data_IF_358423341748
#
_entry.id   IF_358423341748
#
_cell.length_a   1.000
_cell.length_b   1.000
_cell.length_c   1.000
_cell.angle_alpha   90.00
_cell.angle_beta   90.00
_cell.angle_gamma   90.00
#
_symmetry.space_group_name_H-M   'P 1'
#
loop_
_entity.id
_entity.type
_entity.pdbx_description
1 polymer ?
#
# COMPACT_ATOMS: atom_id res chain seq x y z
N UNK A 1 -0.44 -17.78 -27.17
CA UNK A 1 -2.10 -17.86 -26.71
C UNK A 1 -2.20 -18.00 -25.33
N UNK A 2 -2.53 -17.63 -24.57
CA UNK A 2 -2.95 -17.77 -23.47
C UNK A 2 -3.79 -18.76 -23.29
N UNK A 3 -3.64 -20.09 -22.73
CA UNK A 3 -5.01 -20.96 -22.65
C UNK A 3 -5.56 -20.76 -21.20
N UNK A 4 -6.38 -21.52 -21.02
CA UNK A 4 -7.82 -21.27 -19.35
C UNK A 4 -6.80 -22.73 -18.68
N UNK A 5 -5.82 -23.22 -19.09
CA UNK A 5 -4.78 -23.90 -18.46
C UNK A 5 -3.96 -23.67 -18.06
N UNK A 6 -3.29 -22.28 -18.71
CA UNK A 6 -2.10 -21.68 -17.86
C UNK A 6 -1.87 -21.20 -16.68
N UNK A 7 -1.16 -21.01 -16.09
CA UNK A 7 -1.12 -20.41 -14.44
C UNK A 7 -1.70 -19.08 -13.99
N UNK A 8 -3.47 -19.16 -14.28
CA UNK A 8 -4.13 -18.27 -14.03
C UNK A 8 -3.50 -17.42 -12.23
N UNK A 9 -3.11 -16.17 -12.59
CA UNK A 9 -3.27 -15.12 -11.29
C UNK A 9 -4.06 -14.00 -11.46
N UNK A 10 -4.68 -13.80 -10.19
CA UNK A 10 -5.52 -12.40 -10.31
C UNK A 10 -5.55 -11.44 -9.68
N UNK A 11 -4.61 -10.42 -9.71
CA UNK A 11 -4.63 -9.09 -9.67
C UNK A 11 -5.60 -8.81 -9.11
N UNK A 12 -5.95 -8.06 -7.65
CA UNK A 12 -7.21 -7.11 -7.35
C UNK A 12 -7.01 -5.73 -6.60
N UNK A 13 -6.81 -4.76 -6.89
CA UNK A 13 -7.00 -3.82 -6.39
C UNK A 13 -8.06 -3.97 -5.11
N UNK A 14 -7.71 -3.09 -3.90
CA UNK A 14 -8.97 -2.44 -2.42
C UNK A 14 -10.05 -1.55 -2.90
N UNK A 15 -9.64 -0.67 -2.86
CA UNK A 15 -10.37 0.50 -2.44
C UNK A 15 -11.04 0.75 -3.62
N UNK A 16 -12.26 0.89 -3.34
CA UNK A 16 -13.50 0.68 -4.79
C UNK A 16 -13.28 -0.67 -6.14
N UNK A 17 -12.64 -1.11 -5.79
CA UNK A 17 -12.95 -2.60 -6.49
C UNK A 17 -13.15 -3.75 -5.61
N UNK A 18 -12.07 -3.98 -5.24
CA UNK A 18 -12.44 -5.27 -4.05
C UNK A 18 -13.63 -4.90 -3.00
N UNK A 19 -13.21 -3.86 -2.03
CA UNK A 19 -13.92 -3.29 -1.34
C UNK A 19 -14.93 -2.21 -1.45
N UNK A 20 -15.82 -2.23 -1.21
CA UNK A 20 -17.05 -1.29 -1.08
C UNK A 20 -16.09 0.11 -1.04
N UNK A 21 -16.39 1.19 -1.95
CA UNK A 21 -15.43 2.60 -1.50
C UNK A 21 -15.86 3.69 -0.05
N UNK A 22 -17.24 3.33 -0.06
CA UNK A 22 -18.08 3.55 1.26
C UNK A 22 -17.83 3.33 2.63
N UNK A 23 -18.64 2.02 2.34
CA UNK A 23 -18.93 1.07 2.98
C UNK A 23 -17.67 -0.07 3.66
N UNK A 24 -16.84 0.30 2.83
CA UNK A 24 -15.68 -1.18 2.74
C UNK A 24 -15.73 -2.51 3.08
N UNK A 25 -17.01 -2.79 2.30
CA UNK A 25 -17.92 -4.23 2.40
C UNK A 25 -17.24 -4.85 1.13
N UNK A 26 -16.69 -6.61 1.49
CA UNK A 26 -16.71 -7.02 0.69
C UNK A 26 -17.46 -8.12 0.05
N UNK A 27 -18.59 -8.46 0.98
CA UNK A 27 -19.17 -9.70 1.07
C UNK A 27 -20.17 -9.97 -0.38
N UNK A 28 -20.66 -8.82 -1.16
CA UNK A 28 -20.79 -9.14 -2.50
C UNK A 28 -19.51 -10.01 -3.04
N UNK A 29 -18.45 -10.04 -2.94
CA UNK A 29 -17.32 -10.43 -3.57
C UNK A 29 -17.27 -12.21 -3.00
N UNK A 30 -17.59 -12.25 -1.51
CA UNK A 30 -17.27 -13.42 -1.12
C UNK A 30 -17.70 -14.58 -2.11
N UNK A 31 -18.62 -14.97 -2.67
CA UNK A 31 -19.43 -16.07 -3.17
C UNK A 31 -18.27 -16.42 -4.30
N UNK A 32 -18.08 -14.94 -4.95
CA UNK A 32 -16.84 -15.31 -5.89
C UNK A 32 -15.07 -15.26 -5.52
N UNK A 33 -14.78 -15.36 -4.70
CA UNK A 33 -13.91 -15.24 -3.70
C UNK A 33 -13.33 -17.09 -3.49
N UNK A 34 -14.30 -17.40 -2.95
CA UNK A 34 -14.90 -18.97 -2.48
C UNK A 34 -14.82 -19.79 -3.85
N UNK A 35 -15.57 -19.63 -5.03
CA UNK A 35 -15.25 -20.12 -6.18
C UNK A 35 -13.59 -20.20 -6.89
N UNK A 36 -13.10 -18.87 -7.19
CA UNK A 36 -11.78 -18.98 -7.10
C UNK A 36 -10.38 -19.67 -5.93
N UNK A 37 -10.86 -19.85 -4.80
CA UNK A 37 -10.16 -20.35 -4.25
C UNK A 37 -10.34 -22.09 -4.17
N UNK A 38 -11.47 -22.18 -4.45
CA UNK A 38 -11.88 -24.10 -5.05
C UNK A 38 -11.48 -24.32 -5.81
N UNK A 39 -11.13 -23.80 -6.86
CA UNK A 39 -10.53 -24.02 -8.20
C UNK A 39 -9.06 -23.91 -8.58
N UNK A 40 -8.90 -23.43 -7.47
CA UNK A 40 -6.64 -23.05 -7.31
C UNK A 40 -6.27 -22.10 -7.84
N UNK A 41 -7.41 -20.97 -8.05
CA UNK A 41 -6.99 -19.62 -8.67
C UNK A 41 -6.29 -18.44 -7.52
N UNK A 42 -5.24 -18.43 -7.82
CA UNK A 42 -4.80 -17.17 -6.45
C UNK A 42 -5.15 -15.90 -6.72
N UNK A 43 -5.82 -14.97 -5.83
CA UNK A 43 -6.12 -13.80 -5.65
C UNK A 43 -5.20 -13.33 -4.77
N UNK A 44 -4.57 -12.23 -5.78
CA UNK A 44 -3.26 -11.48 -5.04
C UNK A 44 -3.38 -10.07 -5.04
N UNK A 45 -3.70 -9.70 -3.21
CA UNK A 45 -4.19 -8.54 -3.09
C UNK A 45 -3.58 -7.32 -3.75
N UNK A 46 -3.69 -6.05 -3.84
CA UNK A 46 -2.61 -5.16 -4.49
C UNK A 46 -3.03 -3.45 -3.81
N UNK A 47 -2.55 -3.20 -3.09
CA UNK A 47 -2.72 -1.74 -2.34
C UNK A 47 -1.48 -0.58 -1.84
N UNK A 48 -2.53 0.64 -2.00
CA UNK A 48 -1.43 1.43 -1.24
C UNK A 48 -1.25 1.17 0.40
N UNK A 49 -2.04 0.44 1.00
CA UNK A 49 -2.13 0.09 2.35
C UNK A 49 -0.93 -0.25 2.77
N UNK A 50 -0.71 -0.02 4.03
CA UNK A 50 0.50 -0.87 4.51
C UNK A 50 0.09 -2.17 4.85
N UNK A 51 1.32 -2.91 5.02
CA UNK A 51 1.39 -4.82 4.95
C UNK A 51 1.00 -4.87 6.04
N UNK A 52 0.90 -4.49 7.37
CA UNK A 52 -0.12 -5.15 8.53
C UNK A 52 -1.45 -4.67 8.19
N UNK A 53 -2.01 -3.71 7.33
CA UNK A 53 -3.59 -3.39 7.08
C UNK A 53 -3.95 -4.22 6.25
N UNK A 54 -3.19 -4.85 4.97
CA UNK A 54 -3.57 -5.73 4.00
C UNK A 54 -2.82 -7.41 4.71
N UNK A 55 -2.49 -7.79 5.81
CA UNK A 55 -2.64 -9.25 6.59
C UNK A 55 -3.46 -9.19 6.68
N UNK A 56 -4.46 -7.85 7.74
CA UNK A 56 -5.53 -7.85 8.57
C UNK A 56 -6.53 -8.57 7.72
N UNK A 57 -6.76 -7.66 6.53
CA UNK A 57 -7.89 -8.00 5.29
C UNK A 57 -7.57 -9.23 4.69
N UNK A 58 -5.90 -9.74 4.38
CA UNK A 58 -6.46 -11.18 3.89
C UNK A 58 -6.53 -12.34 4.51
N UNK A 59 -6.42 -11.90 5.91
CA UNK A 59 -7.35 -12.82 7.11
C UNK A 59 -8.54 -12.88 6.91
N UNK A 60 -9.53 -12.02 6.54
CA UNK A 60 -10.74 -11.17 6.86
C UNK A 60 -11.34 -11.72 5.72
N UNK A 61 -10.88 -11.87 4.57
CA UNK A 61 -11.40 -12.52 3.17
C UNK A 61 -10.65 -14.15 3.16
N UNK A 62 -10.11 -14.57 3.72
CA UNK A 62 -9.69 -16.27 3.55
C UNK A 62 -8.78 -16.53 2.40
N UNK A 63 -7.79 -15.64 2.37
CA UNK A 63 -6.68 -15.57 1.29
C UNK A 63 -5.72 -15.71 1.82
N UNK A 64 -5.43 -16.25 3.23
CA UNK A 64 -4.07 -16.02 4.19
C UNK A 64 -3.05 -16.94 3.17
N UNK A 65 -1.88 -16.95 3.55
CA UNK A 65 -0.41 -17.47 2.69
C UNK A 65 -0.46 -17.06 1.11
N UNK A 66 -1.25 -16.52 0.41
CA UNK A 66 -1.36 -16.06 -1.07
C UNK A 66 -0.52 -14.55 -0.95
N UNK A 67 0.82 -14.47 -1.74
CA UNK A 67 1.30 -13.20 -1.75
C UNK A 67 0.40 -12.24 -2.22
N UNK A 68 0.91 -10.86 -1.45
CA UNK A 68 0.13 -9.67 -1.62
C UNK A 68 1.37 -8.63 -2.02
N UNK A 69 0.77 -7.21 -2.69
CA UNK A 69 1.60 -6.29 -2.77
C UNK A 69 0.74 -5.07 -2.07
N UNK A 70 1.85 -4.26 -1.24
CA UNK A 70 1.19 -3.43 -0.05
C UNK A 70 2.13 -2.18 -0.25
N UNK A 71 1.41 -0.87 0.00
CA UNK A 71 2.55 0.00 -0.14
C UNK A 71 2.91 0.26 -1.61
N UNK A 72 2.04 0.87 -2.56
CA UNK A 72 2.24 0.42 -3.81
C UNK A 72 3.13 -0.06 -4.71
N UNK A 73 3.26 -0.93 -4.24
CA UNK A 73 4.63 -1.78 -4.42
C UNK A 73 5.80 -2.03 -4.16
N UNK A 74 5.84 -1.03 -2.86
CA UNK A 74 7.45 -0.76 -1.69
C UNK A 74 7.23 -1.83 -1.35
N UNK A 75 6.70 -3.19 -0.85
CA UNK A 75 6.55 -4.21 -0.24
C UNK A 75 5.25 -5.23 -0.54
N UNK A 76 6.17 -5.74 -0.75
CA UNK A 76 5.77 -7.56 -1.48
C UNK A 76 6.07 -8.54 -0.01
N UNK A 77 4.67 -9.30 -0.17
CA UNK A 77 4.57 -10.04 0.52
C UNK A 77 4.47 -11.42 0.06
N UNK A 78 5.63 -12.55 0.58
CA UNK A 78 5.47 -13.76 -0.18
C UNK A 78 4.92 -14.59 -0.10
N UNK A 79 4.25 -15.21 -0.98
CA UNK A 79 3.63 -16.77 -0.97
C UNK A 79 4.55 -17.34 0.78
N UNK A 80 3.45 -17.91 1.32
CA UNK A 80 3.98 -19.10 2.49
C UNK A 80 4.80 -19.99 1.70
N UNK A 81 4.50 -20.52 0.70
CA UNK A 81 5.62 -21.55 0.10
C UNK A 81 7.24 -21.80 -0.37
N UNK A 82 7.45 -20.31 -0.13
CA UNK A 82 8.61 -19.63 -0.54
C UNK A 82 9.32 -19.41 0.62
N UNK A 83 9.44 -20.40 1.35
CA UNK A 83 10.09 -20.12 2.62
C UNK A 83 11.58 -19.94 2.29
N UNK A 84 12.04 -20.84 1.04
CA UNK A 84 13.37 -21.06 0.74
C UNK A 84 14.19 -19.31 -0.15
N UNK A 85 12.96 -18.63 0.05
CA UNK A 85 13.53 -17.54 -0.86
C UNK A 85 14.08 -16.25 0.01
N UNK A 86 15.22 -15.83 -0.35
CA UNK A 86 16.52 -15.03 0.66
C UNK A 86 15.61 -13.65 0.68
N UNK A 87 14.48 -13.50 0.69
CA UNK A 87 13.84 -12.34 1.00
C UNK A 87 12.62 -12.66 1.90
N UNK A 88 12.35 -13.68 2.22
CA UNK A 88 11.26 -14.13 3.07
C UNK A 88 11.14 -13.99 4.64
N UNK A 89 10.43 -13.41 4.57
CA UNK A 89 9.00 -13.29 4.77
C UNK A 89 8.52 -12.64 3.72
N UNK A 90 9.27 -11.60 3.02
CA UNK A 90 9.08 -10.21 2.65
C UNK A 90 9.84 -9.64 1.54
N UNK A 91 9.57 -9.30 0.67
CA UNK A 91 10.50 -8.24 -0.07
C UNK A 91 10.13 -6.83 0.26
N UNK A 92 10.94 -5.57 0.61
CA UNK A 92 10.66 -4.42 0.72
C UNK A 92 11.76 -3.71 0.01
N UNK A 93 11.12 -3.16 -1.47
CA UNK A 93 11.88 -2.43 -2.13
C UNK A 93 12.31 -0.88 -1.99
N UNK A 94 13.99 -1.19 -2.13
CA UNK A 94 14.75 0.00 -1.92
C UNK A 94 14.48 1.26 -0.81
N UNK A 95 13.75 1.90 -0.66
CA UNK A 95 14.25 2.92 0.61
C UNK A 95 13.31 2.75 1.41
N UNK A 96 13.35 2.76 3.01
CA UNK A 96 12.58 2.23 4.17
C UNK A 96 11.89 3.70 4.58
N UNK A 97 10.66 3.68 5.16
CA UNK A 97 10.02 4.22 5.69
C UNK A 97 10.56 5.30 6.63
N UNK A 98 11.39 4.88 7.43
CA UNK A 98 12.09 5.93 8.48
C UNK A 98 12.98 6.66 7.56
N UNK A 99 13.79 5.91 6.20
CA UNK A 99 14.49 7.27 5.42
C UNK A 99 13.91 8.43 4.69
N UNK A 100 13.01 7.77 4.48
CA UNK A 100 11.68 8.76 3.56
C UNK A 100 11.15 9.55 4.79
N UNK A 101 11.19 9.23 5.62
CA UNK A 101 10.93 10.44 7.15
C UNK A 101 11.41 11.04 7.40
N UNK A 102 12.68 10.93 7.53
CA UNK A 102 14.11 11.87 7.68
C UNK A 102 14.16 12.95 6.18
N UNK A 103 14.03 12.53 5.14
CA UNK A 103 13.87 13.07 3.86
C UNK A 103 12.94 14.07 4.12
N UNK A 104 11.53 13.47 4.19
CA UNK A 104 10.60 14.39 4.04
C UNK A 104 10.46 15.32 5.40
N UNK A 105 11.32 15.62 6.62
CA UNK A 105 11.73 16.25 7.59
C UNK A 105 12.29 17.47 7.06
N UNK A 106 13.53 16.88 6.52
CA UNK A 106 14.35 17.90 6.09
C UNK A 106 13.86 18.74 5.14
N UNK A 107 13.23 18.50 4.45
CA UNK A 107 12.34 19.12 3.42
C UNK A 107 11.36 20.24 3.98
N UNK A 108 10.43 19.58 4.94
CA UNK A 108 9.65 20.55 5.75
C UNK A 108 10.18 21.54 6.42
N UNK A 109 11.56 21.21 7.46
CA UNK A 109 12.38 21.94 7.95
C UNK A 109 12.84 23.16 6.92
N UNK A 110 14.07 22.76 5.85
CA UNK A 110 14.40 23.78 5.04
C UNK A 110 13.68 24.59 4.33
N UNK A 111 12.70 24.11 3.12
CA UNK A 111 12.11 24.70 2.30
C UNK A 111 10.31 24.82 2.78
N UNK A 112 10.07 25.07 4.09
CA UNK A 112 8.32 25.41 5.05
C UNK A 112 7.62 24.17 3.73
N UNK A 113 7.60 23.35 3.13
CA UNK A 113 6.30 23.00 2.44
C UNK A 113 5.33 22.23 3.52
N UNK A 114 4.39 22.32 3.39
CA UNK A 114 3.33 22.20 4.21
C UNK A 114 2.31 20.99 3.77
N UNK A 115 2.42 20.11 4.54
CA UNK A 115 2.17 19.10 4.69
C UNK A 115 1.71 18.11 6.03
N UNK A 116 0.59 17.23 6.35
CA UNK A 116 0.80 16.41 7.39
C UNK A 116 0.73 15.34 7.64
N UNK A 117 1.91 14.34 7.71
CA UNK A 117 1.99 12.65 7.27
C UNK A 117 1.08 12.23 8.57
N UNK A 118 0.90 10.34 8.11
CA UNK A 118 0.34 9.39 9.27
C UNK A 118 1.41 9.43 10.47
N UNK A 119 2.50 9.94 10.79
CA UNK A 119 3.68 9.84 11.17
C UNK A 119 3.41 10.96 12.70
N UNK A 120 3.05 11.96 11.98
CA UNK A 120 2.49 13.80 13.03
C UNK A 120 1.31 13.54 13.58
N UNK A 121 0.68 12.13 13.49
CA UNK A 121 -0.59 11.87 14.06
C UNK A 121 -0.58 11.10 15.13
N UNK A 122 -2.32 10.34 15.78
CA UNK A 122 -2.62 9.55 16.69
C UNK A 122 -3.16 8.52 16.01
N UNK A 123 -3.89 7.18 16.34
CA UNK A 123 -4.73 6.81 15.74
C UNK A 123 -6.30 7.74 15.33
N UNK A 124 -6.81 8.50 16.28
CA UNK A 124 -7.81 8.92 16.56
C UNK A 124 -8.11 9.48 15.70
N UNK A 125 -6.82 10.44 15.31
CA UNK A 125 -7.26 11.35 14.07
C UNK A 125 -6.63 10.95 12.89
N UNK A 126 -6.45 9.75 12.46
CA UNK A 126 -6.35 9.11 11.15
C UNK A 126 -7.80 8.25 11.62
N UNK A 127 -8.48 7.38 12.45
CA UNK A 127 -10.03 7.34 12.10
C UNK A 127 -10.60 8.14 11.61
N UNK A 128 -10.69 9.76 12.24
CA UNK A 128 -11.59 10.96 11.89
C UNK A 128 -11.12 11.17 10.07
N UNK A 129 -10.13 11.02 9.77
CA UNK A 129 -9.19 11.35 8.47
C UNK A 129 -10.22 9.97 7.59
N UNK A 130 -10.03 8.69 8.13
CA UNK A 130 -9.92 7.49 7.19
C UNK A 130 -11.57 6.66 7.31
N UNK A 131 -12.57 7.09 8.13
CA UNK A 131 -13.57 6.63 8.58
C UNK A 131 -13.04 5.29 9.56
N UNK A 132 -12.02 4.57 9.70
CA UNK A 132 -11.30 3.36 10.12
C UNK A 132 -11.59 3.39 11.67
N UNK A 133 -11.91 2.00 12.20
CA UNK A 133 -12.32 1.74 13.73
C UNK A 133 -10.85 2.49 14.31
N UNK A 134 -10.31 2.13 15.51
CA UNK A 134 -8.78 2.56 16.21
C UNK A 134 -7.80 1.32 15.89
N UNK A 135 -8.53 -0.18 16.27
CA UNK A 135 -7.22 -0.84 16.07
C UNK A 135 -6.96 -0.98 14.16
N UNK A 136 -7.69 -0.81 13.29
CA UNK A 136 -7.52 -0.64 11.71
C UNK A 136 -6.84 0.55 11.93
N UNK A 137 -7.02 2.05 12.33
CA UNK A 137 -6.07 3.27 12.41
C UNK A 137 -4.26 2.87 12.67
N UNK A 138 -4.52 2.05 13.88
CA UNK A 138 -3.53 1.61 14.29
C UNK A 138 -2.35 0.90 13.35
N UNK A 139 -3.26 0.11 12.52
CA UNK A 139 -2.05 -0.82 11.16
C UNK A 139 -1.59 0.30 10.33
N UNK A 140 -3.16 1.32 10.21
CA UNK A 140 -2.73 2.07 8.93
C UNK A 140 -1.32 3.29 9.27
N UNK A 141 -1.06 2.81 10.15
CA UNK A 141 0.71 4.02 10.74
C UNK A 141 1.86 2.61 10.80
N UNK A 142 1.55 1.53 10.35
CA UNK A 142 2.67 0.65 10.82
C UNK A 142 3.13 0.76 8.68
N UNK A 143 3.84 1.80 8.49
CA UNK A 143 4.28 1.47 7.06
C UNK A 143 5.89 1.51 7.30
N UNK A 144 6.17 0.45 6.02
CA UNK A 144 8.06 -0.11 6.09
C UNK A 144 8.34 0.31 5.03
N UNK A 145 7.95 1.07 3.68
CA UNK A 145 9.15 1.60 2.73
C UNK A 145 8.29 3.05 1.81
N UNK A 146 7.18 3.07 3.05
CA UNK A 146 6.38 4.39 2.18
C UNK A 146 5.61 5.51 3.46
N UNK A 147 5.63 6.73 2.84
CA UNK A 147 4.53 7.29 3.75
C UNK A 147 3.78 8.50 3.52
N UNK A 148 2.19 7.89 4.01
CA UNK A 148 0.96 8.68 3.97
C UNK A 148 1.46 9.94 4.37
N UNK A 149 0.72 10.98 3.15
CA UNK A 149 0.50 12.43 4.15
C UNK A 149 -0.75 12.65 3.36
N UNK A 150 -1.36 14.22 4.14
CA UNK A 150 -1.88 15.13 3.74
C UNK A 150 -1.17 16.26 2.99
N UNK A 151 -1.22 16.47 1.71
CA UNK A 151 -1.07 17.81 1.21
C UNK A 151 -1.35 18.84 1.46
N UNK A 152 -1.17 20.22 1.89
CA UNK A 152 -1.65 21.22 2.56
C UNK A 152 -1.20 22.40 1.67
N UNK A 153 -0.77 22.29 1.04
CA UNK A 153 0.36 23.75 0.07
C UNK A 153 -0.27 23.79 -1.16
N UNK A 154 0.30 24.81 -2.08
CA UNK A 154 -0.50 24.90 -3.43
C UNK A 154 0.26 24.05 -4.35
N UNK A 155 -0.67 24.33 -5.87
CA UNK A 155 -0.17 23.09 -6.49
C UNK A 155 1.28 23.48 -6.93
N UNK A 156 1.92 24.61 -7.34
CA UNK A 156 2.64 25.02 -7.10
C UNK A 156 3.61 24.47 -7.22
N UNK A 157 3.36 24.76 -5.25
CA UNK A 157 4.74 24.36 -4.48
C UNK A 157 4.50 22.37 -4.18
N UNK A 158 3.73 21.93 -4.44
CA UNK A 158 3.40 20.61 -4.88
C UNK A 158 4.27 19.99 -6.32
N UNK A 159 4.50 20.57 -7.22
CA UNK A 159 5.14 20.71 -8.51
C UNK A 159 6.70 20.67 -8.13
N UNK A 160 7.55 21.85 -7.27
CA UNK A 160 8.73 21.76 -6.30
C UNK A 160 8.85 20.53 -5.59
N UNK A 161 8.01 20.19 -4.84
CA UNK A 161 7.92 19.31 -3.86
C UNK A 161 8.20 17.94 -4.52
N UNK A 162 7.29 17.60 -5.47
CA UNK A 162 7.78 16.61 -6.52
C UNK A 162 9.37 16.07 -6.96
N UNK A 163 9.35 17.76 -7.62
CA UNK A 163 10.66 17.69 -8.06
C UNK A 163 12.34 17.51 -7.03
N UNK A 164 11.87 17.41 -6.07
CA UNK A 164 12.95 17.63 -4.83
C UNK A 164 13.03 16.19 -4.68
N UNK A 165 11.58 15.67 -4.43
CA UNK A 165 11.95 14.03 -4.27
C UNK A 165 12.31 13.18 -5.62
N UNK A 166 12.07 13.76 -6.46
CA UNK A 166 12.69 12.95 -7.88
C UNK A 166 14.31 13.04 -7.48
N UNK A 167 14.86 14.18 -7.31
CA UNK A 167 16.57 14.36 -7.02
C UNK A 167 16.61 13.80 -6.44
N UNK A 168 16.44 12.30 -5.29
CA UNK A 168 16.49 12.28 -3.69
C UNK A 168 16.16 10.33 -4.44
N UNK A 169 15.36 10.44 -5.36
CA UNK A 169 15.00 8.89 -5.76
C UNK A 169 13.54 8.53 -5.67
N UNK A 170 13.04 9.48 -5.29
CA UNK A 170 11.54 9.43 -4.20
C UNK A 170 10.53 9.67 -5.65
N UNK A 171 9.32 9.21 -5.31
CA UNK A 171 8.01 9.29 -6.14
C UNK A 171 7.14 9.56 -4.82
N UNK A 172 6.30 10.77 -5.36
CA UNK A 172 4.80 11.40 -4.88
C UNK A 172 3.33 10.77 -5.75
N UNK A 173 2.86 9.80 -5.10
CA UNK A 173 1.36 9.05 -5.53
C UNK A 173 0.71 9.43 -4.96
N UNK A 174 -0.36 9.41 -6.17
CA UNK A 174 -2.00 10.09 -5.79
C UNK A 174 -2.81 8.74 -5.55
N UNK A 175 -3.12 8.04 -4.03
CA UNK A 175 -3.77 7.45 -3.88
C UNK A 175 -5.44 7.83 -4.30
N UNK A 176 -6.91 7.41 -3.56
CA UNK A 176 -7.92 7.65 -3.44
C UNK A 176 -8.14 8.70 -2.75
N UNK A 177 -7.03 8.92 -1.75
CA UNK A 177 -7.72 10.14 -0.37
C UNK A 177 -6.40 10.58 0.05
N UNK A 178 -5.58 9.96 0.13
CA UNK A 178 -4.06 10.29 0.34
C UNK A 178 -3.13 10.71 -0.56
N UNK A 179 -1.53 11.22 -0.37
CA UNK A 179 -0.54 10.90 -1.31
C UNK A 179 0.34 10.01 -0.22
N UNK A 180 1.21 9.12 -1.29
CA UNK A 180 1.79 8.49 -0.72
C UNK A 180 3.39 8.95 -1.35
N UNK A 181 4.51 8.91 -0.39
CA UNK A 181 6.12 8.99 -1.00
C UNK A 181 6.53 7.80 -0.42
N UNK A 182 7.41 7.03 -1.61
CA UNK A 182 8.14 6.08 -1.38
C UNK A 182 9.10 5.82 -2.72
N UNK A 183 9.91 4.69 -2.93
CA UNK A 183 11.17 4.64 -3.60
C UNK A 183 10.29 4.91 -4.98
N UNK A 184 11.30 5.64 -6.08
CA UNK A 184 10.87 6.00 -7.38
C UNK A 184 11.25 4.58 -8.12
N UNK A 185 11.71 3.44 -7.62
CA UNK A 185 11.93 2.19 -8.60
C UNK A 185 10.44 0.93 -8.50
N UNK A 186 10.13 1.59 -7.26
CA UNK A 186 8.72 0.68 -6.98
C UNK A 186 7.75 0.92 -7.36
N UNK A 187 6.49 0.14 -7.81
CA UNK A 187 5.67 0.29 -8.36
C UNK A 187 4.34 -1.47 -8.51
N UNK A 188 3.40 -0.46 -8.58
CA UNK A 188 2.54 -2.33 -8.50
C UNK A 188 2.70 -3.03 -9.64
N UNK A 189 3.01 -2.14 -10.77
CA UNK A 189 3.56 -3.15 -12.10
C UNK A 189 4.57 -3.70 -12.06
N UNK A 190 5.59 -3.24 -11.13
CA UNK A 190 7.12 -3.63 -11.10
C UNK A 190 6.84 -4.68 -10.12
N UNK A 191 6.02 -4.70 -8.85
CA UNK A 191 5.69 -5.76 -7.72
C UNK A 191 5.20 -7.13 -8.30
N UNK A 192 4.35 -7.04 -9.62
CA UNK A 192 3.28 -7.72 -10.39
C UNK A 192 4.27 -8.30 -11.10
N UNK A 193 5.51 -8.31 -12.00
CA UNK A 193 6.03 -8.55 -12.66
C UNK A 193 6.81 -9.46 -12.33
#
# INVERSE_FOLDING_TARGET
MLSIHDPLLIFTDLDGTLLNSHTFEWQPAAPWLTRLHESGVPVILCSSKTAAEMLQLQTTLNLQGLPLIAENGAVIQLDVHWEDHPNYPRLIAGISHNEIRLVLHKLREKEQFKFTTFDDVDDQVISEWTGLNRAQSALTRLHEASVSLIWRDSDERMAQFVARLNDLGLQFVHGARFWHVLDASAGKDQAAN
#
